data_IF_071150657217
#
_entry.id   IF_071150657217
#
_cell.length_a   1.000
_cell.length_b   1.000
_cell.length_c   1.000
_cell.angle_alpha   90.00
_cell.angle_beta   90.00
_cell.angle_gamma   90.00
#
_symmetry.space_group_name_H-M   'P 1'
#
loop_
_entity.id
_entity.type
_entity.pdbx_description
1 polymer ?
#
# COMPACT_ATOMS: atom_id res chain seq x y z
N UNK A 1 13.84 40.21 14.68
CA UNK A 1 12.64 39.26 14.98
C UNK A 1 12.28 37.79 14.04
N UNK A 2 13.09 36.72 14.80
CA UNK A 2 12.78 35.35 14.21
C UNK A 2 11.59 34.98 14.52
N UNK A 3 10.75 34.66 13.87
CA UNK A 3 9.61 34.05 13.78
C UNK A 3 10.20 32.20 13.79
N UNK A 4 10.26 31.61 14.63
CA UNK A 4 10.68 30.54 14.81
C UNK A 4 9.56 29.47 14.15
N UNK A 5 9.59 29.08 12.96
CA UNK A 5 8.65 28.27 12.85
C UNK A 5 8.63 26.71 13.37
N UNK A 6 7.87 26.68 14.41
CA UNK A 6 7.84 24.95 15.30
C UNK A 6 6.97 23.86 14.04
N UNK A 7 7.88 23.71 13.95
CA UNK A 7 7.63 21.78 12.63
C UNK A 7 7.08 21.38 14.05
N UNK A 8 5.49 21.02 14.51
CA UNK A 8 5.69 19.58 15.09
C UNK A 8 6.10 18.51 14.00
N UNK A 9 7.09 17.99 14.89
CA UNK A 9 7.40 16.67 14.08
C UNK A 9 6.66 15.80 15.20
N UNK A 10 5.39 15.43 14.51
CA UNK A 10 4.81 14.30 14.89
C UNK A 10 5.31 12.96 15.30
N UNK A 11 5.92 12.59 16.23
CA UNK A 11 6.47 11.97 17.39
C UNK A 11 6.50 10.83 16.12
N UNK A 12 6.96 9.89 15.52
CA UNK A 12 6.60 8.71 15.24
C UNK A 12 6.42 7.68 15.84
N UNK A 13 5.91 7.15 16.56
CA UNK A 13 5.62 6.15 17.78
C UNK A 13 6.88 4.97 16.74
N UNK A 14 7.54 4.77 17.36
CA UNK A 14 8.68 3.79 17.09
C UNK A 14 7.90 2.09 17.66
N UNK A 15 7.99 0.89 17.05
CA UNK A 15 6.73 0.07 17.80
C UNK A 15 8.45 -0.81 18.02
N UNK A 16 8.34 -1.41 19.51
CA UNK A 16 9.75 -2.07 20.26
C UNK A 16 10.37 -3.41 19.05
N UNK A 17 9.38 -4.02 18.15
CA UNK A 17 10.21 -5.10 17.30
C UNK A 17 11.01 -4.66 16.69
N UNK A 18 11.29 -3.06 15.83
CA UNK A 18 11.84 -2.70 14.88
C UNK A 18 13.50 -3.10 15.92
N UNK A 19 13.42 -3.15 16.80
CA UNK A 19 14.78 -3.48 17.42
C UNK A 19 15.39 -4.99 17.10
N UNK A 20 14.59 -5.56 16.46
CA UNK A 20 14.89 -7.22 16.16
C UNK A 20 14.75 -7.36 14.32
N UNK A 21 16.34 -6.51 14.11
CA UNK A 21 16.27 -6.60 12.45
C UNK A 21 16.07 -8.03 11.81
N UNK A 22 14.64 -8.10 11.23
CA UNK A 22 14.32 -9.26 10.28
C UNK A 22 14.41 -9.16 9.01
N UNK A 23 14.90 -10.15 8.00
CA UNK A 23 14.78 -9.82 6.66
C UNK A 23 13.51 -9.25 5.96
N UNK A 24 12.10 -9.99 6.81
CA UNK A 24 11.48 -10.27 6.43
C UNK A 24 10.70 -8.67 7.12
N UNK A 25 9.26 -8.47 5.83
CA UNK A 25 8.37 -7.46 6.82
C UNK A 25 7.43 -7.90 7.70
N UNK A 26 7.21 -7.34 9.01
CA UNK A 26 6.63 -7.65 9.86
C UNK A 26 5.09 -6.67 10.16
N UNK A 27 4.61 -6.97 11.05
CA UNK A 27 3.85 -6.19 11.99
C UNK A 27 4.13 -4.88 12.51
N UNK A 28 5.34 -4.78 12.90
CA UNK A 28 5.90 -3.50 13.43
C UNK A 28 6.19 -2.29 12.45
N UNK A 29 6.21 -3.07 10.99
CA UNK A 29 6.92 -1.81 10.03
C UNK A 29 5.59 -1.56 9.21
N UNK A 30 4.22 -2.46 9.39
CA UNK A 30 3.08 -1.80 9.13
C UNK A 30 2.24 -1.01 10.04
N UNK A 31 2.34 0.19 9.69
CA UNK A 31 1.53 1.23 11.40
C UNK A 31 0.03 1.37 10.50
N UNK A 32 -0.53 1.47 9.17
CA UNK A 32 -1.80 1.38 8.90
C UNK A 32 -2.16 0.58 7.39
N UNK A 33 -3.40 0.34 6.81
CA UNK A 33 -3.50 -0.83 5.53
C UNK A 33 -2.84 -0.02 4.97
N UNK A 34 -1.64 -0.73 3.99
CA UNK A 34 -0.96 -0.43 3.00
C UNK A 34 -1.49 -1.24 2.06
N UNK A 35 -1.17 0.16 0.76
CA UNK A 35 -1.65 -1.16 -0.55
C UNK A 35 -0.31 -1.23 -1.18
N UNK A 36 0.60 -2.22 -1.52
CA UNK A 36 1.82 -2.49 -2.27
C UNK A 36 0.89 -3.78 -3.55
N UNK A 37 2.15 -3.35 -4.59
CA UNK A 37 2.06 -4.20 -5.53
C UNK A 37 2.74 -5.21 -5.77
N UNK A 38 2.58 -6.57 -5.64
CA UNK A 38 3.22 -8.10 -5.65
C UNK A 38 3.78 -8.40 -6.76
N UNK A 39 5.44 -7.58 -7.13
CA UNK A 39 6.10 -7.95 -8.27
C UNK A 39 6.07 -9.43 -8.34
N UNK A 40 6.39 -10.70 -7.87
CA UNK A 40 6.78 -11.87 -8.09
C UNK A 40 6.48 -12.54 -6.68
N UNK A 41 6.11 -14.20 -6.53
CA UNK A 41 6.31 -14.82 -5.39
C UNK A 41 7.18 -15.46 -5.41
N UNK A 42 8.29 -16.15 -4.89
CA UNK A 42 9.25 -16.99 -4.63
C UNK A 42 9.12 -18.31 -4.07
N UNK A 43 9.48 -19.45 -3.65
CA UNK A 43 9.39 -20.62 -2.66
C UNK A 43 10.80 -20.38 -2.30
N UNK A 44 11.57 -19.73 -1.35
CA UNK A 44 12.71 -19.59 -0.97
C UNK A 44 12.82 -20.44 0.49
N UNK A 45 14.11 -21.08 0.57
CA UNK A 45 14.68 -21.28 2.08
C UNK A 45 14.64 -19.76 2.93
N UNK A 46 14.45 -20.03 4.67
CA UNK A 46 14.18 -19.28 5.66
C UNK A 46 15.73 -18.63 5.68
N UNK A 47 15.35 -16.82 5.02
CA UNK A 47 16.60 -16.09 5.05
C UNK A 47 17.23 -16.16 6.60
N UNK A 48 16.35 -16.12 7.74
CA UNK A 48 16.69 -16.36 9.10
C UNK A 48 17.74 -16.94 9.64
N UNK A 49 17.64 -18.22 8.33
CA UNK A 49 18.40 -19.10 9.03
C UNK A 49 18.06 -20.03 10.29
N UNK A 50 16.86 -19.79 10.79
CA UNK A 50 16.52 -20.32 11.63
C UNK A 50 15.94 -21.77 11.60
N UNK A 51 14.82 -22.25 10.82
CA UNK A 51 14.15 -22.96 10.51
C UNK A 51 15.07 -23.59 8.73
N UNK A 52 14.65 -24.77 8.34
CA UNK A 52 14.90 -25.40 7.42
C UNK A 52 13.97 -25.33 5.91
N UNK A 53 13.04 -24.28 6.66
CA UNK A 53 11.71 -24.69 5.95
C UNK A 53 11.60 -23.58 4.40
N UNK A 54 11.18 -23.67 3.57
CA UNK A 54 11.12 -23.11 2.72
C UNK A 54 9.77 -22.44 2.44
N UNK A 55 9.53 -20.45 2.39
CA UNK A 55 8.27 -20.29 2.50
C UNK A 55 7.76 -19.72 0.94
N UNK A 56 6.85 -19.27 0.51
CA UNK A 56 6.16 -18.28 -0.18
C UNK A 56 6.93 -16.60 0.08
N UNK A 57 7.70 -16.08 0.13
CA UNK A 57 7.99 -14.82 -0.67
C UNK A 57 7.46 -13.87 -1.31
N UNK A 58 6.72 -13.31 -1.06
CA UNK A 58 5.73 -11.87 -1.96
C UNK A 58 7.61 -10.66 -1.65
N UNK A 59 7.56 -10.27 -2.72
CA UNK A 59 8.40 -8.82 -3.29
C UNK A 59 7.64 -7.86 -4.00
N UNK A 60 7.98 -6.74 -3.95
CA UNK A 60 6.73 -6.03 -3.96
C UNK A 60 7.67 -5.16 -5.23
N UNK A 61 6.81 -4.39 -6.07
CA UNK A 61 7.10 -3.44 -6.54
C UNK A 61 7.39 -1.94 -6.42
N UNK A 62 7.37 -1.66 -5.03
CA UNK A 62 7.91 -0.66 -4.50
C UNK A 62 8.99 -0.80 -3.68
N UNK A 63 10.06 -0.06 -3.88
CA UNK A 63 11.11 -0.21 -3.23
C UNK A 63 11.57 0.13 -2.12
N UNK A 64 9.92 1.48 -1.49
CA UNK A 64 10.30 1.95 -0.38
C UNK A 64 8.57 1.34 0.82
N UNK A 65 8.68 1.57 1.64
CA UNK A 65 7.47 1.74 2.57
C UNK A 65 7.22 3.19 2.66
N UNK A 66 8.17 3.42 3.19
CA UNK A 66 8.14 5.34 3.37
C UNK A 66 9.08 5.68 3.24
N UNK A 67 9.62 6.65 2.78
CA UNK A 67 10.61 7.71 2.85
C UNK A 67 11.46 7.23 3.15
N UNK A 68 12.91 7.08 2.84
CA UNK A 68 14.23 6.08 3.00
C UNK A 68 13.97 4.47 4.08
N UNK A 69 12.97 3.93 3.92
CA UNK A 69 12.28 3.22 4.77
C UNK A 69 12.23 1.97 3.21
N UNK A 70 13.55 1.27 3.44
CA UNK A 70 13.43 0.12 2.28
C UNK A 70 12.31 -0.75 2.62
N UNK A 71 11.54 -1.29 1.54
CA UNK A 71 10.86 -2.30 2.13
C UNK A 71 10.89 -4.05 1.43
N UNK A 72 11.10 -4.77 2.96
CA UNK A 72 11.23 -5.92 2.92
C UNK A 72 10.43 -6.68 2.28
N UNK A 73 10.68 -8.10 1.81
CA UNK A 73 9.86 -9.11 1.21
C UNK A 73 9.02 -9.98 2.78
N UNK A 74 7.68 -10.03 1.93
CA UNK A 74 6.88 -10.19 3.10
C UNK A 74 6.62 -12.34 2.95
N UNK A 75 6.86 -13.01 4.06
CA UNK A 75 6.48 -14.14 3.88
C UNK A 75 5.08 -14.17 4.16
N UNK A 76 4.33 -15.13 2.48
CA UNK A 76 3.07 -15.48 2.79
C UNK A 76 2.73 -16.71 3.31
N UNK A 77 2.46 -16.66 4.33
CA UNK A 77 1.67 -18.12 5.41
C UNK A 77 0.54 -18.58 4.62
N UNK A 78 -0.04 -19.92 5.09
CA UNK A 78 -0.93 -20.85 4.61
C UNK A 78 -2.07 -19.94 4.97
N UNK A 79 -2.32 -18.90 5.20
CA UNK A 79 -3.49 -17.89 5.56
C UNK A 79 -3.39 -17.18 4.17
N UNK A 80 -2.36 -16.13 4.01
CA UNK A 80 -2.42 -15.00 2.81
C UNK A 80 -2.28 -15.86 1.82
N UNK A 81 -1.33 -17.10 1.91
CA UNK A 81 -1.40 -17.77 0.56
C UNK A 81 -2.71 -18.57 0.06
N UNK A 82 -3.35 -18.69 0.94
CA UNK A 82 -4.97 -18.88 0.60
C UNK A 82 -6.26 -17.68 -0.04
N UNK A 83 -5.83 -16.89 1.09
CA UNK A 83 -6.29 -14.95 0.19
C UNK A 83 -5.91 -14.66 -1.27
N UNK A 84 -4.64 -14.81 -1.36
CA UNK A 84 -3.84 -14.93 -2.97
C UNK A 84 -4.73 -15.70 -3.82
N UNK A 85 -4.54 -17.52 -3.96
CA UNK A 85 -4.99 -18.30 -4.29
C UNK A 85 -6.57 -17.57 -4.86
N UNK A 86 -7.66 -17.73 -3.66
CA UNK A 86 -8.88 -16.72 -4.15
C UNK A 86 -8.74 -15.99 -4.70
N UNK A 87 -8.29 -14.44 -4.62
CA UNK A 87 -8.32 -13.28 -5.04
C UNK A 87 -7.83 -13.34 -6.55
N UNK A 88 -6.86 -13.90 -6.82
CA UNK A 88 -6.40 -14.58 -8.05
C UNK A 88 -7.29 -15.93 -8.90
N UNK A 89 -7.86 -16.49 -8.41
CA UNK A 89 -8.18 -17.69 -8.61
C UNK A 89 -7.46 -18.39 -9.12
N UNK A 90 -6.28 -19.14 -8.87
CA UNK A 90 -5.31 -19.66 -9.08
C UNK A 90 -4.13 -19.99 -7.70
N UNK A 91 -3.94 -21.33 -8.18
CA UNK A 91 -3.57 -22.33 -6.29
C UNK A 91 -1.97 -21.75 -7.26
N UNK A 92 -1.19 -21.36 -8.08
CA UNK A 92 0.53 -21.50 -8.99
C UNK A 92 0.66 -19.98 -8.45
N UNK A 93 1.74 -20.09 -7.77
CA UNK A 93 2.63 -18.79 -7.22
C UNK A 93 3.11 -17.94 -8.25
N UNK A 94 3.29 -18.17 -9.80
CA UNK A 94 3.96 -17.83 -10.78
C UNK A 94 2.81 -16.96 -11.33
N UNK A 95 1.24 -16.80 -11.28
CA UNK A 95 0.49 -16.17 -11.95
C UNK A 95 0.02 -14.89 -10.69
N UNK A 96 0.55 -15.05 -9.57
CA UNK A 96 0.46 -13.92 -8.38
C UNK A 96 1.23 -12.65 -8.43
N UNK A 97 1.82 -12.27 -9.94
CA UNK A 97 2.77 -11.38 -10.31
C UNK A 97 1.99 -10.09 -10.81
N UNK A 98 2.52 -8.98 -10.40
CA UNK A 98 1.86 -7.69 -10.84
C UNK A 98 0.28 -7.19 -9.86
N UNK A 99 -0.24 -7.91 -8.67
CA UNK A 99 -1.22 -7.63 -8.12
C UNK A 99 -1.04 -6.64 -6.98
N UNK A 100 -2.04 -5.82 -6.91
CA UNK A 100 -2.09 -5.35 -6.24
C UNK A 100 -2.89 -5.94 -4.68
N UNK A 101 -2.46 -5.34 -3.68
CA UNK A 101 -2.62 -5.78 -2.58
C UNK A 101 -2.95 -4.87 -1.34
N UNK A 102 -3.85 -4.93 -0.69
CA UNK A 102 -3.78 -4.41 0.76
C UNK A 102 -2.79 -5.09 1.88
N UNK A 103 -1.97 -4.96 2.66
CA UNK A 103 -1.45 -5.40 3.62
C UNK A 103 -1.36 -4.23 4.62
N UNK A 104 -2.22 -5.44 5.62
CA UNK A 104 -2.67 -4.72 7.47
C UNK A 104 -2.16 -5.55 8.36
N UNK A 105 -1.81 -5.31 9.74
CA UNK A 105 -1.73 -6.01 11.25
C UNK A 105 -2.89 -6.43 11.32
N UNK A 106 -3.49 -7.55 11.83
CA UNK A 106 -3.83 -8.52 12.64
C UNK A 106 -3.59 -8.52 13.64
N UNK A 107 -4.29 -8.00 15.18
CA UNK A 107 -3.88 -7.83 16.68
C UNK A 107 -4.61 -9.33 17.04
N UNK A 108 -5.21 -10.39 16.17
CA UNK A 108 -6.06 -11.30 16.76
C UNK A 108 -5.29 -12.51 16.57
N UNK A 109 -4.25 -12.81 15.56
CA UNK A 109 -4.06 -14.09 15.06
C UNK A 109 -3.60 -15.47 15.98
N UNK A 110 -4.23 -16.07 16.29
CA UNK A 110 -3.55 -17.06 16.88
C UNK A 110 -2.48 -18.35 16.59
N UNK A 111 -1.39 -18.34 17.38
CA UNK A 111 -0.39 -19.12 17.10
C UNK A 111 -0.41 -19.72 18.67
N UNK A 112 -0.49 -21.28 18.22
CA UNK A 112 -0.79 -22.33 19.30
C UNK A 112 -1.61 -21.51 20.40
N UNK A 113 -1.25 -21.33 21.71
CA UNK A 113 -1.99 -21.45 22.79
C UNK A 113 -2.40 -19.49 22.50
N UNK A 114 -1.35 -18.63 22.04
CA UNK A 114 -1.22 -17.26 22.16
C UNK A 114 -1.78 -16.31 21.04
N UNK A 115 -2.22 -15.24 21.40
CA UNK A 115 -2.68 -14.18 20.50
C UNK A 115 -1.61 -13.34 20.34
N UNK A 116 -1.05 -13.12 19.04
CA UNK A 116 -0.13 -12.23 18.46
C UNK A 116 -0.71 -11.49 17.09
N UNK A 117 0.04 -10.19 17.31
CA UNK A 117 0.30 -9.74 15.79
C UNK A 117 0.68 -10.34 15.05
N UNK A 118 0.01 -10.06 13.35
CA UNK A 118 0.39 -10.62 12.44
C UNK A 118 0.09 -10.06 10.85
N UNK A 119 1.04 -9.81 10.09
CA UNK A 119 0.73 -9.25 8.64
C UNK A 119 -0.64 -10.33 8.09
N UNK A 120 -1.43 -9.75 7.08
CA UNK A 120 -2.68 -10.25 6.80
C UNK A 120 -2.34 -9.41 5.40
N UNK A 121 -3.12 -10.66 4.51
CA UNK A 121 -3.99 -9.45 3.05
C UNK A 121 -5.81 -9.50 3.02
N UNK A 122 -5.79 -8.51 3.11
CA UNK A 122 -7.34 -8.35 2.50
C UNK A 122 -8.01 -9.27 1.67
N UNK A 123 -9.01 -9.86 1.64
CA UNK A 123 -9.69 -10.47 1.04
C UNK A 123 -10.26 -9.77 0.14
N UNK A 124 -10.34 -8.74 0.08
CA UNK A 124 -10.81 -7.79 -1.22
C UNK A 124 -10.26 -7.31 -1.87
N UNK A 125 -9.74 -7.00 -3.07
CA UNK A 125 -8.50 -6.34 -3.78
C UNK A 125 -8.59 -5.11 -3.45
N UNK A 126 -7.41 -3.94 -3.20
CA UNK A 126 -7.53 -3.11 -2.54
C UNK A 126 -8.30 -2.00 -4.21
N UNK A 127 -8.70 -1.13 -3.56
CA UNK A 127 -9.55 -0.02 -4.22
C UNK A 127 -8.17 0.88 -4.19
N UNK A 128 -7.84 0.50 -5.46
CA UNK A 128 -7.06 1.65 -6.20
C UNK A 128 -7.48 2.50 -7.34
N UNK A 129 -7.19 3.56 -6.66
CA UNK A 129 -8.03 4.83 -7.37
C UNK A 129 -7.30 4.96 -8.38
N UNK A 130 -7.48 4.87 -9.58
CA UNK A 130 -6.71 5.14 -10.77
C UNK A 130 -6.19 6.89 -10.49
N UNK A 131 -5.03 7.17 -10.50
CA UNK A 131 -4.46 8.31 -10.27
C UNK A 131 -4.69 9.68 -11.63
N UNK A 132 -5.48 10.59 -11.56
CA UNK A 132 -5.77 11.91 -12.62
C UNK A 132 -4.20 11.72 -13.68
N UNK A 133 -4.51 11.67 -14.67
CA UNK A 133 -3.40 12.11 -15.66
C UNK A 133 -3.90 13.15 -16.35
N UNK A 134 -2.71 14.27 -16.29
CA UNK A 134 -2.97 15.37 -17.32
C UNK A 134 -2.86 15.32 -18.73
N UNK A 135 -3.80 15.45 -19.11
CA UNK A 135 -4.22 15.04 -21.17
C UNK A 135 -5.13 14.67 -21.38
N UNK A 136 -5.45 13.46 -20.18
CA UNK A 136 -6.53 12.14 -20.56
C UNK A 136 -7.93 12.69 -20.54
N UNK A 137 -8.57 11.68 -21.28
CA UNK A 137 -9.79 11.72 -20.97
C UNK A 137 -10.62 12.27 -19.78
N UNK A 138 -10.06 11.65 -18.89
CA UNK A 138 -10.54 11.97 -17.24
C UNK A 138 -10.26 12.74 -16.57
N UNK A 139 -8.89 13.60 -17.41
CA UNK A 139 -8.47 14.77 -16.81
C UNK A 139 -9.84 15.89 -17.60
N UNK A 140 -10.29 15.98 -18.93
CA UNK A 140 -11.67 16.83 -19.68
C UNK A 140 -12.39 16.10 -18.76
N UNK A 141 -13.16 15.34 -18.46
CA UNK A 141 -14.14 15.34 -17.79
C UNK A 141 -13.96 15.94 -16.21
N UNK A 142 -12.61 15.90 -15.64
CA UNK A 142 -12.76 16.71 -14.43
C UNK A 142 -12.85 18.45 -14.53
N UNK A 143 -11.96 18.88 -16.00
CA UNK A 143 -12.39 20.01 -15.76
C UNK A 143 -13.44 20.35 -15.77
N UNK A 144 -14.63 19.52 -16.90
CA UNK A 144 -15.79 19.81 -16.87
C UNK A 144 -16.80 19.55 -15.63
N UNK A 145 -16.26 18.71 -15.04
CA UNK A 145 -17.20 18.49 -13.46
C UNK A 145 -16.75 19.61 -12.93
N UNK A 146 -15.54 20.48 -12.66
CA UNK A 146 -15.62 21.49 -11.56
C UNK A 146 -16.12 22.63 -12.18
N UNK A 147 -16.40 22.97 -13.87
CA UNK A 147 -17.19 23.83 -14.29
C UNK A 147 -18.55 23.78 -13.71
N UNK A 148 -18.63 22.40 -13.94
CA UNK A 148 -20.51 22.63 -13.54
C UNK A 148 -20.83 22.65 -11.97
N UNK A 149 -19.81 21.93 -11.27
CA UNK A 149 -19.99 21.93 -10.06
C UNK A 149 -19.39 22.55 -9.10
N UNK A 150 -18.29 23.27 -8.94
CA UNK A 150 -17.30 24.20 -8.42
C UNK A 150 -16.17 23.93 -7.40
N UNK A 151 -16.67 22.58 -7.59
CA UNK A 151 -15.76 21.67 -7.01
C UNK A 151 -15.22 20.23 -7.78
N UNK A 152 -14.22 19.36 -6.73
CA UNK A 152 -13.81 18.14 -7.47
C UNK A 152 -14.20 16.95 -6.67
N UNK A 153 -15.08 17.18 -5.73
CA UNK A 153 -15.46 15.92 -4.61
C UNK A 153 -15.96 14.69 -5.45
N UNK A 154 -16.47 15.06 -6.65
CA UNK A 154 -17.50 13.58 -7.18
C UNK A 154 -16.35 13.32 -7.84
N UNK A 155 -14.99 13.61 -8.15
CA UNK A 155 -14.16 13.44 -9.23
C UNK A 155 -13.47 12.62 -8.06
N UNK A 156 -12.89 13.09 -6.99
CA UNK A 156 -11.79 12.71 -6.12
C UNK A 156 -12.72 11.16 -5.55
N UNK A 157 -13.98 11.38 -5.41
CA UNK A 157 -14.34 10.22 -4.56
C UNK A 157 -13.86 8.76 -6.06
N UNK A 158 -13.51 8.83 -6.67
CA UNK A 158 -13.35 7.72 -8.03
C UNK A 158 -11.87 7.61 -8.66
N UNK A 159 -11.26 8.97 -8.04
CA UNK A 159 -9.77 9.15 -9.06
C UNK A 159 -8.61 9.86 -7.98
N UNK A 160 -7.65 9.40 -7.64
CA UNK A 160 -6.90 9.87 -7.05
C UNK A 160 -5.96 11.56 -7.98
N UNK A 161 -6.56 12.69 -7.12
CA UNK A 161 -6.36 13.83 -7.65
C UNK A 161 -5.22 14.08 -6.77
N UNK A 162 -3.77 14.70 -7.44
CA UNK A 162 -2.74 15.56 -6.48
C UNK A 162 -3.44 16.69 -6.49
N UNK A 163 -2.94 17.54 -5.27
CA UNK A 163 -3.21 19.25 -4.94
C UNK A 163 -2.84 19.85 -5.60
N UNK A 164 -1.74 19.33 -6.73
CA UNK A 164 -0.92 20.29 -8.09
C UNK A 164 -1.90 19.98 -9.32
N UNK A 165 -2.17 19.15 -9.38
CA UNK A 165 -3.27 18.89 -10.65
C UNK A 165 -4.96 19.29 -10.51
N UNK A 166 -5.35 19.65 -9.20
CA UNK A 166 -6.16 20.27 -8.56
C UNK A 166 -6.46 21.77 -8.49
N UNK A 167 -5.53 22.60 -8.57
CA UNK A 167 -5.13 23.88 -9.10
C UNK A 167 -5.02 23.80 -10.59
N UNK A 168 -4.54 22.60 -11.91
CA UNK A 168 -4.17 23.33 -12.86
C UNK A 168 -5.63 22.47 -13.85
N UNK A 169 -6.30 21.57 -13.04
CA UNK A 169 -7.74 21.61 -12.94
C UNK A 169 -8.87 23.08 -12.56
N UNK A 170 -8.89 23.70 -12.04
CA UNK A 170 -9.18 24.63 -11.44
C UNK A 170 -8.58 25.83 -12.16
N UNK A 171 -7.34 26.38 -12.93
CA UNK A 171 -7.11 27.06 -13.60
C UNK A 171 -7.54 26.78 -15.04
N UNK A 172 -7.59 25.86 -15.50
CA UNK A 172 -8.31 25.42 -17.04
C UNK A 172 -9.46 25.49 -16.81
N UNK A 173 -10.19 25.20 -15.78
CA UNK A 173 -12.08 25.23 -15.89
C UNK A 173 -11.49 26.83 -15.88
N UNK A 174 -11.21 27.59 -15.39
CA UNK A 174 -11.68 29.42 -15.29
C UNK A 174 -11.07 29.92 -16.85
N UNK A 175 -9.73 29.79 -17.50
CA UNK A 175 -9.53 30.07 -18.60
C UNK A 175 -10.81 29.70 -19.89
N UNK A 176 -11.56 28.94 -20.06
CA UNK A 176 -12.19 28.60 -20.59
C UNK A 176 -13.72 29.10 -20.75
N UNK A 177 -13.51 30.36 -20.18
CA UNK A 177 -14.87 31.38 -19.73
C UNK A 177 -15.13 32.20 -21.20
#
# INVERSE_FOLDING_TARGET
MFLSLWRETMSEKTHYRKAFNSPYLSSADIVEPTVLTIKHVLLEPDQTKKTKDSFNTAYFVESELRPGERLKPMILNAHNSKVMKNMIGSAFIDDWNNTPVTVYVDSNVRFGRDTVEGLRLSTEPPNVRRKLVSGSVQWTNAVAAFKRDGNLDAVKARVDVDPADEKLIEAEANALV
#
